data_IF_012005196244
#
_entry.id   IF_012005196244
#
_cell.length_a   1.000
_cell.length_b   1.000
_cell.length_c   1.000
_cell.angle_alpha   90.00
_cell.angle_beta   90.00
_cell.angle_gamma   90.00
#
_symmetry.space_group_name_H-M   'P 1'
#
loop_
_entity.id
_entity.type
_entity.pdbx_description
1 polymer ?
#
# COMPACT_ATOMS: atom_id res chain seq x y z
N UNK A 1 53.73 16.91 -16.07
CA UNK A 1 53.18 15.42 -16.41
C UNK A 1 52.13 15.33 -15.77
N UNK A 2 51.24 14.61 -16.17
CA UNK A 2 49.78 14.48 -15.88
C UNK A 2 48.68 15.52 -15.12
N UNK A 3 47.88 15.70 -15.57
CA UNK A 3 47.05 16.60 -15.14
C UNK A 3 45.48 15.82 -15.92
N UNK A 4 45.81 15.40 -17.40
CA UNK A 4 44.41 15.07 -17.77
C UNK A 4 44.58 13.55 -17.79
N UNK A 5 45.18 12.99 -16.95
CA UNK A 5 44.98 11.07 -16.61
C UNK A 5 43.93 11.16 -15.29
N UNK A 6 43.55 12.37 -14.36
CA UNK A 6 42.84 12.05 -13.49
C UNK A 6 41.21 12.67 -13.47
N UNK A 7 41.38 13.50 -14.97
CA UNK A 7 39.78 13.83 -15.14
C UNK A 7 39.16 12.74 -16.20
N UNK A 8 39.86 11.89 -16.68
CA UNK A 8 39.36 10.79 -17.85
C UNK A 8 38.87 9.78 -16.85
N UNK A 9 39.49 9.48 -15.98
CA UNK A 9 39.61 8.60 -14.67
C UNK A 9 38.36 8.38 -13.40
N UNK A 10 38.03 9.66 -13.35
CA UNK A 10 36.77 10.10 -12.60
C UNK A 10 35.99 9.88 -13.62
N UNK A 11 36.04 9.84 -14.76
CA UNK A 11 34.45 9.85 -15.70
C UNK A 11 34.35 8.11 -16.02
N UNK A 12 35.13 7.81 -16.39
CA UNK A 12 35.13 6.01 -16.26
C UNK A 12 35.05 5.51 -15.18
N UNK A 13 35.01 6.16 -13.85
CA UNK A 13 34.48 5.60 -12.73
C UNK A 13 32.64 5.53 -12.61
N UNK A 14 32.35 6.56 -12.79
CA UNK A 14 30.97 7.41 -12.76
C UNK A 14 30.28 6.60 -14.28
N UNK A 15 31.00 6.13 -15.27
CA UNK A 15 30.03 5.21 -16.17
C UNK A 15 29.78 4.04 -15.55
N UNK A 16 30.85 3.38 -14.61
CA UNK A 16 30.91 2.27 -14.79
C UNK A 16 29.34 2.11 -13.33
N UNK A 17 29.50 3.04 -12.34
CA UNK A 17 28.80 3.38 -11.45
C UNK A 17 27.04 3.30 -12.53
N UNK A 18 27.25 3.97 -13.18
CA UNK A 18 26.18 4.17 -13.69
C UNK A 18 25.62 2.60 -14.60
N UNK A 19 26.36 2.07 -14.74
CA UNK A 19 26.27 0.74 -15.46
C UNK A 19 25.83 -0.12 -14.55
N UNK A 20 26.35 0.07 -13.64
CA UNK A 20 26.11 -1.36 -12.50
C UNK A 20 24.50 -0.91 -11.85
N UNK A 21 24.03 0.28 -11.59
CA UNK A 21 22.86 0.72 -11.13
C UNK A 21 22.11 0.26 -12.33
N UNK A 22 21.99 0.50 -13.83
CA UNK A 22 21.14 0.45 -14.48
C UNK A 22 21.09 -1.27 -14.99
N UNK A 23 22.44 -2.07 -14.44
CA UNK A 23 22.34 -3.44 -14.23
C UNK A 23 21.41 -4.13 -13.13
N UNK A 24 21.57 -3.33 -11.83
CA UNK A 24 20.50 -3.76 -10.95
C UNK A 24 19.09 -3.84 -10.89
N UNK A 25 18.82 -2.43 -11.81
CA UNK A 25 16.93 -2.02 -11.98
C UNK A 25 16.70 -3.27 -13.70
N UNK A 26 17.31 -3.59 -14.05
CA UNK A 26 16.79 -5.02 -15.01
C UNK A 26 17.18 -6.00 -14.52
N UNK A 27 17.73 -6.11 -13.25
CA UNK A 27 17.64 -7.09 -12.87
C UNK A 27 16.14 -7.85 -11.73
N UNK A 28 16.41 -6.09 -10.98
CA UNK A 28 15.01 -6.18 -10.19
C UNK A 28 13.66 -6.40 -10.70
N UNK A 29 13.41 -5.52 -11.67
CA UNK A 29 12.95 -5.65 -13.01
C UNK A 29 12.36 -7.24 -13.51
N UNK A 30 13.44 -7.80 -13.91
CA UNK A 30 13.30 -9.32 -14.31
C UNK A 30 13.07 -10.26 -13.64
N UNK A 31 13.59 -9.83 -12.09
CA UNK A 31 12.73 -10.93 -11.29
C UNK A 31 11.40 -10.43 -10.58
N UNK A 32 10.85 -9.39 -11.08
CA UNK A 32 9.33 -8.73 -10.71
C UNK A 32 8.48 -9.12 -12.08
N UNK A 33 9.02 -9.40 -13.30
CA UNK A 33 8.29 -10.09 -14.33
C UNK A 33 8.06 -11.37 -14.16
N UNK A 34 8.94 -12.03 -13.82
CA UNK A 34 9.23 -14.05 -13.62
C UNK A 34 8.36 -13.85 -12.52
N UNK A 35 8.23 -13.09 -11.42
CA UNK A 35 7.21 -13.28 -9.91
C UNK A 35 5.30 -13.27 -10.82
N UNK A 36 5.64 -12.17 -11.57
CA UNK A 36 4.20 -12.17 -11.78
C UNK A 36 3.78 -12.83 -13.37
N UNK A 37 4.26 -13.30 -14.40
CA UNK A 37 4.05 -14.27 -14.81
C UNK A 37 3.76 -15.95 -14.08
N UNK A 38 4.26 -15.95 -13.27
CA UNK A 38 3.86 -17.28 -12.30
C UNK A 38 2.57 -16.95 -11.62
N UNK A 39 2.56 -15.69 -11.54
CA UNK A 39 0.92 -15.57 -10.52
C UNK A 39 -0.19 -15.79 -12.18
N UNK A 40 0.06 -14.67 -13.01
CA UNK A 40 -0.84 -14.86 -13.87
C UNK A 40 -1.38 -16.34 -14.55
N UNK A 41 -0.26 -17.29 -15.02
CA UNK A 41 -0.24 -18.45 -15.17
C UNK A 41 -1.01 -19.45 -14.53
N UNK A 42 -1.38 -19.10 -13.02
CA UNK A 42 -1.86 -19.91 -12.19
C UNK A 42 -3.63 -19.46 -11.78
N UNK A 43 -3.44 -18.53 -12.26
CA UNK A 43 -5.18 -17.53 -12.18
C UNK A 43 -6.26 -18.18 -13.59
N UNK A 44 -5.71 -19.01 -14.34
CA UNK A 44 -6.91 -19.67 -15.68
C UNK A 44 -6.99 -21.05 -14.48
N UNK A 45 -5.85 -21.51 -14.16
CA UNK A 45 -6.24 -22.70 -13.49
C UNK A 45 -6.91 -23.20 -12.31
N UNK A 46 -6.93 -21.80 -11.63
CA UNK A 46 -7.63 -22.11 -10.20
C UNK A 46 -9.07 -21.00 -10.71
N UNK A 47 -9.38 -20.68 -11.73
CA UNK A 47 -10.36 -19.62 -12.08
C UNK A 47 -11.13 -21.46 -13.25
N UNK A 48 -10.49 -22.48 -13.58
CA UNK A 48 -11.11 -23.03 -14.44
C UNK A 48 -12.07 -24.56 -13.09
N UNK A 49 -11.00 -24.46 -11.68
CA UNK A 49 -11.40 -25.64 -10.49
C UNK A 49 -12.17 -24.56 -10.12
N UNK A 50 -12.21 -23.15 -9.66
CA UNK A 50 -13.48 -23.19 -9.02
C UNK A 50 -15.12 -22.83 -10.16
N UNK A 51 -14.98 -22.77 -11.12
CA UNK A 51 -16.04 -23.07 -12.06
C UNK A 51 -16.41 -24.25 -12.26
N UNK A 52 -15.77 -25.40 -12.64
CA UNK A 52 -16.70 -26.50 -12.54
C UNK A 52 -17.11 -26.95 -11.54
N UNK A 53 -16.85 -26.51 -10.46
CA UNK A 53 -17.89 -26.51 -9.22
C UNK A 53 -18.86 -25.95 -9.09
N UNK A 54 -19.46 -24.67 -9.66
CA UNK A 54 -20.48 -24.18 -9.83
C UNK A 54 -21.31 -24.16 -11.68
N UNK A 55 -21.29 -25.23 -12.10
CA UNK A 55 -22.17 -25.31 -13.12
C UNK A 55 -23.41 -25.56 -12.53
N UNK A 56 -23.43 -26.17 -11.50
CA UNK A 56 -24.80 -26.57 -11.04
C UNK A 56 -25.08 -25.56 -9.60
N UNK A 57 -24.67 -24.95 -9.32
CA UNK A 57 -24.77 -24.04 -8.34
C UNK A 57 -25.83 -22.92 -8.87
N UNK A 58 -27.29 -23.34 -8.82
CA UNK A 58 -28.04 -22.32 -9.13
C UNK A 58 -27.74 -21.32 -8.31
N UNK A 59 -28.57 -19.90 -9.60
CA UNK A 59 -28.19 -18.32 -9.29
C UNK A 59 -29.37 -17.90 -8.42
N UNK A 60 -29.31 -18.39 -6.92
CA UNK A 60 -29.75 -17.68 -5.65
C UNK A 60 -29.49 -17.74 -4.36
N UNK A 61 -28.20 -17.07 -4.61
CA UNK A 61 -27.21 -17.01 -3.32
C UNK A 61 -26.51 -15.40 -3.97
N UNK A 62 -27.06 -14.82 -2.89
CA UNK A 62 -25.05 -13.78 -3.05
C UNK A 62 -24.19 -13.72 -3.19
N UNK A 63 -23.31 -14.01 -3.97
CA UNK A 63 -22.00 -14.14 -3.63
C UNK A 63 -21.06 -12.71 -2.74
N UNK A 64 -20.65 -13.18 -1.86
CA UNK A 64 -19.80 -12.37 -1.21
C UNK A 64 -18.36 -12.49 -1.35
N UNK A 65 -17.33 -11.66 -0.98
CA UNK A 65 -15.84 -12.22 -1.03
C UNK A 65 -15.28 -11.28 0.15
N UNK A 66 -14.51 -12.00 1.38
CA UNK A 66 -13.69 -11.91 1.82
C UNK A 66 -12.76 -11.68 1.82
N UNK A 67 -11.86 -10.82 2.27
CA UNK A 67 -10.27 -11.01 2.37
C UNK A 67 -9.72 -10.77 3.77
N UNK A 68 -9.08 -11.64 4.40
CA UNK A 68 -8.63 -11.60 5.67
C UNK A 68 -7.46 -10.79 5.94
N UNK A 69 -6.64 -10.42 4.36
CA UNK A 69 -5.39 -9.46 4.36
C UNK A 69 -5.75 -8.04 4.51
N UNK A 70 -7.09 -7.90 3.27
CA UNK A 70 -7.56 -6.55 3.60
C UNK A 70 -8.77 -6.10 4.41
N UNK A 71 -9.14 -6.75 5.22
CA UNK A 71 -10.11 -6.70 6.19
C UNK A 71 -11.45 -5.89 5.45
N UNK A 72 -11.79 -6.24 4.06
CA UNK A 72 -12.44 -6.13 2.95
C UNK A 72 -13.56 -6.79 2.64
N UNK A 73 -14.86 -6.63 3.00
CA UNK A 73 -16.17 -7.16 2.63
C UNK A 73 -16.57 -6.40 1.09
N UNK A 74 -16.89 -7.68 0.65
CA UNK A 74 -17.01 -7.35 -0.92
C UNK A 74 -18.73 -7.84 -1.02
N UNK A 75 -19.67 -7.51 -1.43
CA UNK A 75 -21.40 -8.01 -1.66
C UNK A 75 -21.52 -7.85 -3.06
N UNK A 76 -22.14 -8.92 -3.70
CA UNK A 76 -22.84 -8.73 -4.79
C UNK A 76 -24.45 -8.16 -4.42
N UNK A 77 -24.71 -7.51 -5.29
CA UNK A 77 -26.14 -6.69 -5.08
C UNK A 77 -27.33 -7.59 -5.78
N UNK A 78 -28.33 -7.95 -5.49
CA UNK A 78 -29.58 -8.63 -5.92
C UNK A 78 -29.71 -8.57 -7.43
N UNK A 79 -29.45 -7.61 -8.14
CA UNK A 79 -29.07 -7.34 -9.63
C UNK A 79 -27.97 -7.93 -10.54
N UNK A 80 -27.03 -8.57 -9.23
CA UNK A 80 -25.70 -9.37 -10.30
C UNK A 80 -24.59 -7.87 -11.18
N UNK A 81 -25.10 -7.13 -10.90
CA UNK A 81 -23.76 -5.79 -11.70
C UNK A 81 -23.69 -5.07 -10.90
N UNK A 82 -23.96 -5.28 -9.47
CA UNK A 82 -23.09 -3.80 -8.75
C UNK A 82 -22.66 -4.86 -7.07
N UNK A 83 -21.25 -4.04 -6.72
CA UNK A 83 -20.34 -4.67 -6.12
C UNK A 83 -20.73 -3.54 -4.69
N UNK A 84 -21.26 -4.06 -3.88
CA UNK A 84 -21.35 -3.25 -2.39
C UNK A 84 -19.79 -3.23 -1.68
N UNK A 85 -18.56 -2.27 -1.21
CA UNK A 85 -17.60 -2.65 -0.37
C UNK A 85 -18.25 -2.08 0.85
N UNK A 86 -17.32 -2.75 1.97
CA UNK A 86 -17.91 -2.32 3.36
C UNK A 86 -16.72 -2.36 3.85
N UNK A 87 -16.19 -1.77 4.80
CA UNK A 87 -14.86 -1.57 5.08
C UNK A 87 -14.94 -0.85 6.69
N UNK A 88 -15.67 -0.50 7.10
CA UNK A 88 -16.08 -0.29 8.82
C UNK A 88 -17.07 -1.14 9.38
N UNK A 89 -16.84 -1.49 10.58
CA UNK A 89 -18.02 -2.09 11.44
C UNK A 89 -19.29 -2.01 11.26
N UNK A 90 -19.37 -1.01 11.53
CA UNK A 90 -21.00 0.67 11.78
C UNK A 90 -21.64 0.08 9.91
N UNK A 91 -20.75 0.32 8.74
CA UNK A 91 -20.97 -0.56 7.10
C UNK A 91 -21.87 -1.89 7.58
N UNK A 92 -21.13 -3.22 8.15
CA UNK A 92 -21.49 -4.31 8.39
C UNK A 92 -22.80 -4.09 9.30
N UNK A 93 -23.13 -3.88 10.40
CA UNK A 93 -24.01 -3.86 11.08
C UNK A 93 -24.93 -3.02 10.11
N UNK A 94 -24.88 -1.94 9.51
CA UNK A 94 -26.23 -1.70 8.54
C UNK A 94 -26.40 -2.46 7.76
N UNK A 95 -25.48 -2.92 6.89
CA UNK A 95 -26.10 -3.79 6.56
C UNK A 95 -26.46 -4.83 6.47
N UNK A 96 -26.25 -5.72 7.97
CA UNK A 96 -27.22 -6.38 8.71
C UNK A 96 -28.23 -6.22 9.06
N UNK A 97 -28.43 -4.61 9.74
CA UNK A 97 -29.90 -4.37 9.64
C UNK A 97 -31.03 -4.01 8.70
N UNK A 98 -30.03 -3.68 7.12
CA UNK A 98 -30.96 -3.43 6.12
C UNK A 98 -31.56 -4.93 5.15
N UNK A 99 -30.89 -6.12 5.40
CA UNK A 99 -31.19 -7.47 5.31
C UNK A 99 -32.79 -7.45 5.33
N UNK A 100 -33.44 -7.30 4.40
CA UNK A 100 -34.69 -8.00 4.92
C UNK A 100 -34.80 -9.49 5.46
N UNK A 101 -35.64 -9.37 6.54
CA UNK A 101 -35.34 -11.10 7.20
C UNK A 101 -36.40 -12.35 6.50
N UNK A 102 -37.44 -11.69 5.78
CA UNK A 102 -38.19 -12.60 4.83
C UNK A 102 -37.57 -13.42 3.57
N UNK A 103 -36.64 -12.25 2.94
CA UNK A 103 -35.72 -12.74 1.59
C UNK A 103 -35.08 -14.30 2.03
N UNK A 104 -35.05 -15.36 1.42
CA UNK A 104 -34.72 -16.67 1.28
C UNK A 104 -32.59 -16.10 1.12
N UNK A 105 -32.80 -15.84 -0.07
CA UNK A 105 -31.37 -14.85 -0.13
C UNK A 105 -30.51 -14.21 0.96
N UNK A 106 -31.46 -13.46 1.25
CA UNK A 106 -30.83 -11.90 2.38
C UNK A 106 -30.49 -12.84 3.67
N UNK A 107 -31.24 -13.92 4.03
CA UNK A 107 -31.28 -14.72 5.24
C UNK A 107 -30.07 -15.54 5.43
N UNK A 108 -29.94 -16.05 3.84
CA UNK A 108 -28.62 -17.14 3.76
C UNK A 108 -27.49 -16.27 4.27
N UNK A 109 -27.29 -14.80 3.51
CA UNK A 109 -26.06 -14.06 3.34
C UNK A 109 -26.29 -13.46 4.62
N UNK A 110 -27.17 -13.19 5.64
CA UNK A 110 -26.89 -12.53 7.35
C UNK A 110 -26.26 -13.94 8.09
N UNK A 111 -26.64 -15.14 7.61
CA UNK A 111 -26.87 -16.19 8.15
C UNK A 111 -25.11 -16.49 8.13
N UNK A 112 -24.21 -16.51 6.69
CA UNK A 112 -23.05 -16.48 6.64
C UNK A 112 -22.38 -15.45 7.31
N UNK A 113 -22.47 -14.15 7.00
CA UNK A 113 -22.11 -13.29 7.71
C UNK A 113 -22.02 -13.20 9.41
N UNK A 114 -22.68 -13.53 10.18
CA UNK A 114 -22.86 -13.78 11.20
C UNK A 114 -22.19 -14.61 11.99
N UNK A 115 -21.83 -16.19 11.45
CA UNK A 115 -20.59 -16.95 11.33
C UNK A 115 -19.78 -16.27 11.44
N UNK A 116 -19.17 -15.20 10.63
CA UNK A 116 -17.82 -14.63 10.58
C UNK A 116 -17.80 -13.15 10.97
N UNK A 117 -18.73 -12.34 11.71
CA UNK A 117 -19.00 -11.46 12.15
C UNK A 117 -17.82 -11.10 13.23
N UNK A 118 -17.50 -11.27 14.30
CA UNK A 118 -16.97 -11.61 15.03
C UNK A 118 -15.03 -11.18 14.81
N UNK A 119 -14.68 -12.47 13.65
CA UNK A 119 -13.73 -12.32 12.88
C UNK A 119 -13.40 -10.85 12.12
N UNK A 120 -15.00 -10.84 11.28
CA UNK A 120 -14.62 -9.81 10.51
C UNK A 120 -14.40 -8.27 11.06
N UNK A 121 -14.88 -8.09 12.27
CA UNK A 121 -15.44 -7.08 13.15
C UNK A 121 -13.40 -6.77 13.44
N UNK A 122 -12.77 -7.86 14.31
CA UNK A 122 -11.42 -7.86 14.69
C UNK A 122 -10.73 -7.52 13.33
N UNK A 123 -10.44 -8.01 12.67
CA UNK A 123 -9.83 -7.82 10.95
C UNK A 123 -10.07 -6.45 11.10
N UNK A 124 -11.15 -5.87 11.07
CA UNK A 124 -11.35 -4.18 10.36
C UNK A 124 -10.90 -3.40 11.49
N UNK A 125 -11.40 -3.82 12.61
CA UNK A 125 -10.82 -2.79 13.76
C UNK A 125 -9.18 -2.87 13.90
N UNK A 126 -8.70 -3.71 13.50
CA UNK A 126 -7.19 -4.30 13.30
C UNK A 126 -6.89 -3.41 12.10
N UNK A 127 -7.38 -3.26 11.08
CA UNK A 127 -6.98 -2.22 10.03
C UNK A 127 -7.31 -1.18 10.15
N UNK A 128 -8.34 -1.07 10.89
CA UNK A 128 -8.31 1.00 11.08
C UNK A 128 -7.18 1.39 12.01
N UNK A 129 -6.95 0.46 13.06
CA UNK A 129 -5.79 0.96 14.05
C UNK A 129 -4.14 1.04 13.51
N UNK A 130 -4.12 0.04 11.99
CA UNK A 130 -2.83 -0.01 11.46
C UNK A 130 -2.93 1.31 10.55
N UNK A 131 -4.02 1.52 10.23
CA UNK A 131 -4.04 2.78 9.19
C UNK A 131 -4.12 4.08 9.82
N UNK A 132 -4.89 3.89 10.90
CA UNK A 132 -4.29 5.55 11.75
C UNK A 132 -2.93 5.17 12.23
N UNK A 133 -2.33 4.52 12.64
CA UNK A 133 -0.88 4.53 12.98
C UNK A 133 -0.01 4.91 12.13
N UNK A 134 -0.13 4.22 10.58
CA UNK A 134 0.59 4.60 9.21
C UNK A 134 0.37 6.00 9.09
N UNK A 135 -1.18 6.74 9.15
CA UNK A 135 -1.04 8.01 9.16
C UNK A 135 -0.47 9.19 10.13
N UNK A 136 -0.23 8.75 11.48
CA UNK A 136 0.45 9.44 12.54
C UNK A 136 2.08 9.17 12.13
N UNK A 137 2.51 8.10 11.50
CA UNK A 137 3.97 7.95 11.23
C UNK A 137 3.83 8.83 10.64
N UNK A 138 3.42 8.85 9.13
CA UNK A 138 3.84 9.76 8.29
C UNK A 138 3.70 11.17 8.82
N UNK A 139 2.36 11.45 9.06
CA UNK A 139 2.59 12.93 9.72
C UNK A 139 3.62 13.11 11.43
N UNK A 140 3.97 12.80 11.80
CA UNK A 140 5.17 12.66 12.65
C UNK A 140 6.72 12.66 11.69
N UNK A 141 6.71 12.01 10.76
CA UNK A 141 7.59 12.09 9.94
C UNK A 141 7.74 13.07 9.35
N UNK A 142 6.48 13.81 8.66
CA UNK A 142 6.49 15.24 7.86
C UNK A 142 6.52 15.96 8.48
N UNK A 143 6.06 16.21 10.25
CA UNK A 143 6.59 17.00 11.15
C UNK A 143 8.40 17.31 11.64
N UNK A 144 8.70 16.26 11.34
CA UNK A 144 10.36 15.93 11.46
C UNK A 144 10.84 16.80 10.79
N UNK A 145 10.43 16.62 9.32
CA UNK A 145 11.11 17.43 8.09
C UNK A 145 11.26 18.65 7.91
N UNK A 146 10.27 19.37 8.61
CA UNK A 146 9.89 20.66 8.58
C UNK A 146 10.79 21.50 9.52
N UNK A 147 10.87 21.17 10.52
CA UNK A 147 12.26 21.55 11.52
C UNK A 147 13.82 21.11 11.23
N UNK A 148 13.76 20.26 10.29
CA UNK A 148 15.48 20.21 9.80
C UNK A 148 15.29 21.20 8.43
N UNK A 149 14.34 21.71 8.22
CA UNK A 149 14.96 22.87 6.91
C UNK A 149 14.46 23.85 7.61
N UNK A 150 14.44 24.24 8.74
CA UNK A 150 15.51 25.47 9.10
C UNK A 150 16.78 25.76 8.16
N UNK A 151 17.00 26.98 7.39
CA UNK A 151 18.37 27.23 7.21
C UNK A 151 19.29 26.94 8.39
N UNK A 152 20.31 26.00 8.36
CA UNK A 152 21.45 26.45 9.23
C UNK A 152 22.13 27.47 9.77
N UNK A 153 21.17 27.87 11.15
CA UNK A 153 21.66 29.79 11.20
C UNK A 153 23.15 29.65 11.67
N UNK A 154 23.76 30.39 10.97
CA UNK A 154 25.64 30.37 11.45
C UNK A 154 25.72 30.30 12.58
N UNK A 155 26.09 29.32 13.43
CA UNK A 155 26.66 28.93 14.78
C UNK A 155 26.61 30.08 15.41
N UNK A 156 26.08 30.59 16.57
CA UNK A 156 26.55 31.56 16.97
C UNK A 156 28.26 31.22 17.88
N UNK A 157 28.88 30.06 17.91
CA UNK A 157 30.18 29.56 18.31
C UNK A 157 30.68 30.76 16.85
N UNK A 158 30.76 30.38 15.31
CA UNK A 158 31.51 31.09 14.31
C UNK A 158 31.26 32.29 14.11
N UNK A 159 30.01 33.14 15.33
CA UNK A 159 30.51 34.69 15.36
C UNK A 159 31.92 35.21 14.83
N UNK A 160 32.68 34.92 15.68
CA UNK A 160 34.16 35.47 15.32
C UNK A 160 34.50 35.45 14.28
N UNK A 161 34.65 34.83 13.44
CA UNK A 161 34.99 33.84 11.96
C UNK A 161 34.66 35.34 10.91
N UNK A 162 33.76 35.98 11.46
CA UNK A 162 33.18 37.18 10.46
C UNK A 162 33.33 38.82 11.64
N UNK A 163 34.49 38.60 12.34
CA UNK A 163 34.81 39.88 12.41
C UNK A 163 35.62 40.49 12.15
N UNK A 164 35.05 41.72 11.86
CA UNK A 164 36.18 42.81 10.49
C UNK A 164 36.96 44.00 11.84
N UNK A 165 37.88 44.26 12.02
CA UNK A 165 39.01 45.49 12.68
C UNK A 165 38.84 46.70 11.79
N UNK A 166 37.41 47.30 12.17
CA UNK A 166 37.27 48.59 11.74
C UNK A 166 38.64 50.01 12.20
N UNK A 167 39.17 49.21 12.72
CA UNK A 167 40.35 50.20 13.51
C UNK A 167 41.77 50.65 12.09
N UNK A 168 41.80 49.93 11.12
CA UNK A 168 42.61 49.62 10.19
C UNK A 168 42.33 49.89 8.48
N UNK A 169 41.38 50.31 7.97
CA UNK A 169 41.18 51.30 7.14
C UNK A 169 41.86 52.51 7.15
N UNK A 170 43.04 52.43 5.75
CA UNK A 170 43.68 53.34 5.29
C UNK A 170 42.95 54.10 4.23
#
# INVERSE_FOLDING_TARGET
>A
MNVESQAENAMDVTKKEALILLRDEKNTAAKRSSKEQRVINLLPFLLSLLCAASVYACSYYNRYWWFKRDGRMSIESSNSKQWGYYCCKEEIDLLMGSLNPKGERERALQKQVDRFYSRICMELQKRSKDLANRIALEEAVQRRSTRVRALPRENSANAFLNYVNKWKED
#
